data_IF_862714875904
#
_entry.id   IF_862714875904
#
_cell.length_a   1.000
_cell.length_b   1.000
_cell.length_c   1.000
_cell.angle_alpha   90.00
_cell.angle_beta   90.00
_cell.angle_gamma   90.00
#
_symmetry.space_group_name_H-M   'P 1'
#
loop_
_entity.id
_entity.type
_entity.pdbx_description
1 polymer ?
#
# COMPACT_ATOMS: atom_id res chain seq x y z
N UNK A 1 -9.76 2.59 -3.67
CA UNK A 1 -8.77 1.67 -3.70
C UNK A 1 -6.97 2.41 -3.60
N UNK A 2 -6.33 3.12 -2.77
CA UNK A 2 -5.06 3.64 -2.93
C UNK A 2 -3.72 2.24 -2.42
N UNK A 3 -3.18 2.64 -3.19
CA UNK A 3 -1.97 1.87 -2.59
C UNK A 3 -0.41 2.12 -2.87
N UNK A 4 0.04 2.38 -2.03
CA UNK A 4 0.98 3.37 -1.54
C UNK A 4 2.38 2.24 -0.97
N UNK A 5 4.02 3.13 -1.74
CA UNK A 5 4.97 2.51 -1.60
C UNK A 5 5.89 3.68 -0.87
N UNK A 6 6.35 3.32 0.94
CA UNK A 6 6.34 4.40 1.58
C UNK A 6 8.00 3.99 2.15
N UNK A 7 8.70 5.02 2.16
CA UNK A 7 9.79 5.15 2.58
C UNK A 7 9.68 5.03 4.42
N UNK A 8 10.36 4.07 5.30
CA UNK A 8 9.37 3.56 6.54
C UNK A 8 11.37 3.64 7.16
N UNK A 9 12.22 4.00 6.44
CA UNK A 9 13.66 3.74 7.28
C UNK A 9 13.53 4.78 8.79
N UNK A 10 12.98 5.47 8.87
CA UNK A 10 13.08 6.91 10.53
C UNK A 10 11.42 6.53 10.51
N UNK A 11 11.77 6.12 12.00
CA UNK A 11 10.37 5.70 12.59
C UNK A 11 9.63 7.68 13.66
N UNK A 12 10.77 8.65 13.47
CA UNK A 12 10.80 9.89 14.18
C UNK A 12 9.83 10.65 13.40
N UNK A 13 10.38 10.46 12.18
CA UNK A 13 9.38 11.24 11.09
C UNK A 13 8.34 10.74 10.20
N UNK A 14 7.51 11.67 9.48
CA UNK A 14 6.21 11.07 8.80
C UNK A 14 6.81 10.47 8.29
N UNK A 15 6.25 9.19 7.42
CA UNK A 15 7.24 8.46 6.39
C UNK A 15 6.49 8.84 5.20
N UNK A 16 7.75 9.29 4.43
CA UNK A 16 7.51 9.33 2.59
C UNK A 16 6.59 8.54 1.67
N UNK A 17 5.90 9.07 0.74
CA UNK A 17 5.56 8.74 -0.02
C UNK A 17 6.92 8.44 -1.19
N UNK A 18 6.65 7.43 -1.81
CA UNK A 18 7.66 7.51 -3.16
C UNK A 18 6.58 7.29 -4.13
N UNK A 19 6.14 6.48 -4.10
CA UNK A 19 5.17 6.04 -5.22
C UNK A 19 3.26 5.58 -4.52
N UNK A 20 2.50 5.89 -5.42
CA UNK A 20 1.15 5.58 -5.31
C UNK A 20 0.32 5.30 -6.58
N UNK A 21 -0.67 4.34 -6.45
CA UNK A 21 -1.54 3.84 -7.28
C UNK A 21 -2.57 4.01 -6.81
N UNK A 22 -3.85 4.77 -7.32
CA UNK A 22 -5.23 4.94 -7.41
C UNK A 22 -6.01 4.04 -8.29
N UNK A 23 -7.07 3.08 -7.57
CA UNK A 23 -7.61 2.29 -8.15
C UNK A 23 -9.14 2.63 -7.65
N UNK A 24 -9.82 2.75 -8.91
CA UNK A 24 -11.41 3.09 -8.64
C UNK A 24 -12.22 2.09 -8.93
N UNK A 25 -13.75 1.82 -8.80
CA UNK A 25 -14.72 1.09 -8.99
C UNK A 25 -13.62 -0.79 -9.10
N UNK A 26 -13.35 -0.56 -7.98
CA UNK A 26 -12.87 -1.94 -7.92
C UNK A 26 -13.40 -3.37 -7.19
N UNK A 27 -14.21 -4.24 -7.61
CA UNK A 27 -15.42 -5.09 -7.85
C UNK A 27 -14.13 -5.74 -6.16
N UNK A 28 -14.88 -5.97 -4.63
CA UNK A 28 -14.86 -6.29 -3.74
C UNK A 28 -14.99 -7.79 -3.44
N UNK A 29 -14.91 -8.40 -2.77
CA UNK A 29 -15.71 -10.27 -2.54
C UNK A 29 -14.70 -10.64 -1.71
N UNK A 30 -15.67 -11.48 -0.30
CA UNK A 30 -14.74 -11.89 1.04
C UNK A 30 -14.11 -12.82 0.36
N UNK A 31 -12.78 -12.40 0.54
CA UNK A 31 -11.23 -13.74 0.56
C UNK A 31 -10.68 -13.41 -1.22
N UNK A 32 -11.48 -12.13 -1.66
CA UNK A 32 -10.76 -11.61 -2.82
C UNK A 32 -9.82 -11.58 -2.67
N UNK A 33 -8.88 -11.79 -4.01
CA UNK A 33 -7.61 -10.73 -4.03
C UNK A 33 -7.82 -9.76 -5.22
N UNK A 34 -7.57 -8.40 -5.34
CA UNK A 34 -7.35 -7.23 -6.23
C UNK A 34 -5.65 -7.16 -6.60
N UNK A 35 -5.75 -7.63 -7.66
CA UNK A 35 -4.27 -7.22 -8.75
C UNK A 35 -4.51 -5.72 -8.43
N UNK A 36 -2.93 -5.64 -8.74
CA UNK A 36 -2.54 -4.06 -8.62
C UNK A 36 -1.18 -4.12 -8.89
N UNK A 37 -0.31 -2.76 -9.78
CA UNK A 37 0.79 -2.83 -9.84
C UNK A 37 1.48 -0.68 -10.01
N UNK A 38 1.73 -1.18 -8.76
CA UNK A 38 2.88 0.38 -8.67
C UNK A 38 3.86 0.61 -9.46
N UNK A 39 4.62 1.12 -10.03
CA UNK A 39 5.31 1.70 -10.82
C UNK A 39 6.22 3.11 -9.87
N UNK A 40 7.38 2.55 -9.47
CA UNK A 40 8.40 3.50 -8.71
C UNK A 40 8.91 4.41 -9.54
N UNK A 41 9.18 5.41 -9.47
CA UNK A 41 10.06 6.48 -9.97
C UNK A 41 11.62 5.87 -9.70
N UNK A 42 11.93 5.39 -10.42
CA UNK A 42 13.77 5.38 -10.29
C UNK A 42 14.18 4.07 -9.44
N UNK A 43 15.54 3.74 -9.04
CA UNK A 43 15.69 2.83 -8.27
C UNK A 43 15.30 3.05 -6.73
N UNK A 44 14.92 2.31 -5.90
CA UNK A 44 14.82 2.22 -4.40
C UNK A 44 16.39 2.65 -4.08
N UNK A 45 16.17 2.98 -2.82
CA UNK A 45 17.82 3.77 -2.22
C UNK A 45 18.56 2.35 -1.71
N UNK A 46 19.35 1.77 -1.78
CA UNK A 46 19.53 0.44 -1.85
C UNK A 46 20.19 0.92 0.09
N UNK A 47 19.40 0.37 0.87
CA UNK A 47 19.93 0.50 2.32
C UNK A 47 18.85 1.02 3.34
N UNK A 48 17.69 2.06 2.69
CA UNK A 48 16.30 2.35 3.37
C UNK A 48 15.38 1.23 2.80
N UNK A 49 14.50 1.01 3.91
CA UNK A 49 13.44 0.64 4.02
C UNK A 49 12.24 0.99 3.56
N UNK A 50 11.51 0.02 3.03
CA UNK A 50 10.61 -0.04 2.27
C UNK A 50 9.11 -0.39 2.22
N UNK A 51 7.57 0.31 2.87
CA UNK A 51 6.81 -0.05 3.34
C UNK A 51 5.72 -0.69 1.90
N UNK A 52 5.03 -1.17 1.83
CA UNK A 52 3.49 -1.41 1.13
C UNK A 52 2.22 -0.89 2.28
N UNK A 53 1.54 0.04 2.08
CA UNK A 53 0.66 0.92 2.28
C UNK A 53 -0.38 0.75 1.24
N UNK A 54 -1.97 0.06 1.78
CA UNK A 54 -3.31 -0.42 1.21
C UNK A 54 -4.37 0.49 1.98
N UNK A 55 -4.98 1.08 1.42
CA UNK A 55 -6.13 1.31 1.79
C UNK A 55 -7.76 1.21 1.09
N UNK A 56 -8.56 0.62 1.61
CA UNK A 56 -9.83 0.52 0.48
C UNK A 56 -10.80 1.20 1.66
N UNK A 57 -10.69 2.74 0.60
CA UNK A 57 -11.77 3.39 0.73
C UNK A 57 -12.99 2.94 0.30
N UNK A 58 -14.47 2.33 1.10
CA UNK A 58 -15.57 1.54 0.62
C UNK A 58 -16.39 2.48 0.09
N UNK A 59 -16.99 3.20 0.86
CA UNK A 59 -17.87 4.62 0.38
C UNK A 59 -17.37 5.65 -0.56
N UNK A 60 -16.20 5.85 -0.78
CA UNK A 60 -15.50 6.70 -1.34
C UNK A 60 -15.39 8.13 -0.93
N UNK A 61 -15.14 8.57 0.33
CA UNK A 61 -15.41 9.67 0.90
C UNK A 61 -14.15 10.20 0.74
N UNK A 62 -12.79 9.68 0.38
CA UNK A 62 -11.28 9.90 0.19
C UNK A 62 -10.63 9.98 1.85
N UNK A 63 -11.43 10.02 3.01
CA UNK A 63 -10.51 9.82 4.54
C UNK A 63 -11.06 8.33 4.65
N UNK A 64 -9.98 8.40 5.78
CA UNK A 64 -9.91 7.08 6.59
C UNK A 64 -11.05 7.20 7.73
N UNK A 65 -11.99 5.69 7.54
CA UNK A 65 -12.95 5.10 8.11
C UNK A 65 -13.81 4.35 8.67
N UNK A 66 -14.74 4.14 9.20
CA UNK A 66 -15.34 2.74 9.86
C UNK A 66 -15.91 1.72 9.05
N UNK A 67 -15.39 0.96 8.68
CA UNK A 67 -16.15 0.17 7.55
C UNK A 67 -14.97 -0.13 5.67
N UNK A 68 -14.00 0.56 5.94
CA UNK A 68 -12.89 0.86 5.42
C UNK A 68 -11.93 -0.27 5.51
N UNK A 69 -10.99 -0.77 4.73
CA UNK A 69 -10.44 -2.34 4.92
C UNK A 69 -8.59 -0.89 4.50
N UNK A 70 -7.36 -1.87 5.46
CA UNK A 70 -6.39 -0.98 5.59
C UNK A 70 -5.25 -2.19 5.88
N UNK A 71 -3.80 -2.41 5.21
CA UNK A 71 -3.18 -3.06 5.30
C UNK A 71 -2.35 -2.99 7.01
N UNK A 72 -2.81 -3.75 7.91
CA UNK A 72 -2.63 -3.26 9.54
C UNK A 72 -1.07 -3.92 9.49
N UNK A 73 -0.56 -5.32 8.69
CA UNK A 73 0.73 -5.65 9.13
C UNK A 73 1.82 -5.16 8.52
N UNK A 74 3.19 -5.11 8.69
CA UNK A 74 4.57 -4.32 7.68
C UNK A 74 4.45 -5.45 7.01
N UNK A 75 4.48 -4.79 5.63
CA UNK A 75 4.54 -5.61 4.01
C UNK A 75 5.70 -4.70 3.44
N UNK A 76 6.57 -5.48 3.77
CA UNK A 76 8.44 -4.84 3.13
C UNK A 76 8.27 -4.99 1.75
N UNK A 77 8.74 -4.03 1.44
CA UNK A 77 9.05 -3.92 -0.52
C UNK A 77 10.61 -4.00 -0.56
N UNK A 78 11.21 -4.60 -0.99
CA UNK A 78 12.67 -5.38 -1.08
C UNK A 78 12.91 -4.31 -2.14
N UNK A 79 14.31 -3.61 -1.53
CA UNK A 79 14.81 -2.60 -2.96
C UNK A 79 15.32 -3.82 -3.76
N UNK A 80 15.30 -3.71 -5.31
CA UNK A 80 15.67 -4.39 -6.23
C UNK A 80 15.40 -5.89 -6.86
N UNK A 81 13.81 -6.30 -5.39
CA UNK A 81 13.22 -7.60 -6.12
C UNK A 81 12.04 -7.34 -7.31
N UNK A 82 11.71 -7.88 -8.18
CA UNK A 82 10.53 -8.03 -8.97
C UNK A 82 10.38 -8.98 -8.63
N UNK A 83 9.66 -9.74 -7.37
CA UNK A 83 8.73 -10.62 -7.15
C UNK A 83 7.16 -10.12 -6.92
N UNK A 84 6.22 -10.56 -7.15
CA UNK A 84 5.09 -9.79 -6.58
C UNK A 84 4.88 -9.85 -4.92
N UNK A 85 4.07 -9.16 -4.37
CA UNK A 85 3.76 -8.63 -3.34
C UNK A 85 2.08 -9.26 -3.08
N UNK A 86 2.20 -9.71 -2.28
CA UNK A 86 0.85 -10.00 -1.12
C UNK A 86 0.16 -9.21 -0.31
N UNK A 87 -0.48 -7.89 -0.10
CA UNK A 87 -0.89 -7.71 1.20
C UNK A 87 -2.32 -7.63 1.79
N UNK A 88 -2.50 -8.25 2.86
CA UNK A 88 -3.38 -8.48 3.50
C UNK A 88 -4.49 -7.29 4.25
N UNK A 89 -5.49 -7.04 3.94
CA UNK A 89 -6.14 -5.87 4.79
C UNK A 89 -7.14 -6.39 5.92
N UNK A 90 -7.34 -5.69 6.60
CA UNK A 90 -8.62 -5.72 7.38
C UNK A 90 -9.51 -4.51 7.68
N UNK A 91 -10.54 -4.90 8.18
CA UNK A 91 -11.56 -3.65 9.04
C UNK A 91 -11.15 -2.81 9.45
N UNK A 92 -11.12 -1.47 9.55
CA UNK A 92 -10.80 -0.22 10.32
C UNK A 92 -12.03 -0.44 11.37
#
# INVERSE_FOLDING_TARGET
MVVEVRNVSRSDTPESIVAARVLTDVPLSPGGHVPFSVTVPGELVPGDNYGLRVHVDVSGSGVMESGDLVSAEANPVPAGSTAGLIASVTLV
#
